data_IF_509988089560
#
_entry.id   IF_509988089560
#
_cell.length_a   1.000
_cell.length_b   1.000
_cell.length_c   1.000
_cell.angle_alpha   90.00
_cell.angle_beta   90.00
_cell.angle_gamma   90.00
#
_symmetry.space_group_name_H-M   'P 1'
#
loop_
_entity.id
_entity.type
_entity.pdbx_description
1 polymer ?
#
# COMPACT_ATOMS: atom_id res chain seq x y z
N UNK A 1 5.12 19.31 -0.12
CA UNK A 1 6.06 18.56 -0.64
C UNK A 1 5.94 16.89 -0.61
N UNK A 2 5.74 16.54 -1.74
CA UNK A 2 5.88 14.99 -1.53
C UNK A 2 6.66 14.61 -1.06
N UNK A 3 6.53 13.95 0.06
CA UNK A 3 8.05 12.98 0.68
C UNK A 3 8.64 12.25 -0.60
N UNK A 4 9.94 12.29 -0.70
CA UNK A 4 10.75 11.93 -1.50
C UNK A 4 10.67 9.86 -1.01
N UNK A 5 9.97 9.34 -1.95
CA UNK A 5 9.64 8.28 -1.56
C UNK A 5 11.01 7.36 -1.15
N UNK A 6 10.87 7.04 -0.20
CA UNK A 6 11.98 6.25 0.37
C UNK A 6 11.58 4.70 -0.16
N UNK A 7 12.83 4.76 -0.47
CA UNK A 7 12.91 3.16 -1.45
C UNK A 7 11.57 1.83 -1.38
N UNK A 8 10.91 2.00 -1.74
CA UNK A 8 9.50 1.40 -2.23
C UNK A 8 10.04 -0.17 -1.81
N UNK A 9 9.17 -0.64 -0.85
CA UNK A 9 9.32 -2.45 -0.17
C UNK A 9 7.82 -2.85 -0.25
N UNK A 10 8.12 -3.54 -0.64
CA UNK A 10 6.84 -4.89 -0.74
C UNK A 10 6.59 -5.22 1.08
N UNK A 11 5.51 -5.21 1.54
CA UNK A 11 5.40 -5.51 3.02
C UNK A 11 4.43 -7.02 3.47
N UNK A 12 3.71 -6.69 2.38
CA UNK A 12 2.76 -7.71 2.44
C UNK A 12 2.74 -8.03 0.88
N UNK A 13 1.75 -9.37 0.78
CA UNK A 13 1.22 -9.88 -0.30
C UNK A 13 -0.40 -10.32 0.04
N UNK A 14 -1.36 -9.39 -0.45
CA UNK A 14 -2.82 -9.01 0.34
C UNK A 14 -3.55 -10.34 -0.65
N UNK A 15 -3.59 -10.36 -2.04
CA UNK A 15 -4.49 -11.64 -2.85
C UNK A 15 -4.20 -11.66 -4.16
N UNK A 16 -3.77 -12.79 -4.39
CA UNK A 16 -3.12 -13.30 -5.76
C UNK A 16 -4.55 -14.18 -6.51
N UNK A 17 -5.13 -13.67 -7.76
CA UNK A 17 -5.74 -13.72 -8.90
C UNK A 17 -5.13 -14.13 -9.98
N UNK A 18 -5.56 -15.28 -10.31
CA UNK A 18 -4.74 -15.29 -11.84
C UNK A 18 -3.52 -14.30 -12.23
N UNK A 19 -2.81 -14.06 -12.67
CA UNK A 19 -1.86 -13.43 -12.73
C UNK A 19 -1.19 -11.86 -12.12
N UNK A 20 -2.83 -11.88 -11.41
CA UNK A 20 -3.12 -10.41 -10.70
C UNK A 20 -2.45 -10.82 -9.25
N UNK A 21 -1.48 -9.76 -8.74
CA UNK A 21 -1.10 -9.22 -7.38
C UNK A 21 -1.77 -8.51 -6.84
N UNK A 22 -2.00 -8.50 -5.42
CA UNK A 22 -2.42 -7.22 -4.84
C UNK A 22 -1.48 -7.38 -3.59
N UNK A 23 -0.95 -6.07 -3.49
CA UNK A 23 0.39 -6.06 -2.00
C UNK A 23 0.39 -4.97 -1.69
N UNK A 24 0.74 -4.49 -0.47
CA UNK A 24 0.85 -3.86 0.78
C UNK A 24 2.14 -3.00 0.08
N UNK A 25 2.79 -1.95 0.30
CA UNK A 25 3.83 -1.22 0.46
C UNK A 25 4.27 -0.60 1.86
N UNK A 26 5.50 -0.85 1.65
CA UNK A 26 6.15 0.38 3.21
C UNK A 26 5.30 1.63 3.59
N UNK A 27 4.51 2.36 2.34
CA UNK A 27 4.14 3.44 2.53
C UNK A 27 3.03 3.44 3.04
N UNK A 28 1.88 2.30 3.03
CA UNK A 28 0.55 1.83 3.28
C UNK A 28 -0.15 1.33 2.61
N UNK A 29 0.31 2.27 0.80
CA UNK A 29 -0.35 1.95 0.02
C UNK A 29 -0.45 0.26 -0.61
N UNK A 30 -1.60 0.33 -0.86
CA UNK A 30 -2.30 -1.09 -1.31
C UNK A 30 -2.57 -0.84 -2.73
N UNK A 31 -1.48 -1.87 -3.58
CA UNK A 31 -1.37 -1.64 -5.33
C UNK A 31 -1.68 -2.80 -5.89
N UNK A 32 -1.72 -2.68 -7.08
CA UNK A 32 -2.42 -4.13 -7.96
C UNK A 32 -1.63 -3.75 -8.91
N UNK A 33 -0.71 -5.26 -9.08
CA UNK A 33 0.19 -5.52 -10.23
C UNK A 33 -0.57 -6.62 -10.74
N UNK A 34 -0.54 -6.13 -12.71
CA UNK A 34 -1.14 -7.10 -13.62
C UNK A 34 0.14 -7.73 -14.18
N UNK A 35 0.23 -8.53 -14.17
CA UNK A 35 1.53 -9.04 -14.89
C UNK A 35 1.11 -9.74 -16.38
N UNK A 36 0.11 -9.94 -16.62
CA UNK A 36 -0.62 -9.87 -17.73
C UNK A 36 0.09 -8.95 -18.76
N UNK A 37 -0.64 -7.89 -18.25
CA UNK A 37 0.27 -6.26 -18.93
C UNK A 37 1.74 -6.34 -18.90
N UNK A 38 2.22 -6.45 -17.59
CA UNK A 38 3.16 -6.18 -17.30
C UNK A 38 4.45 -7.11 -18.61
N UNK A 39 3.85 -8.16 -18.23
CA UNK A 39 4.85 -9.09 -19.46
C UNK A 39 4.80 -9.10 -20.97
N UNK A 40 3.11 -8.53 -21.11
CA UNK A 40 3.28 -7.41 -22.60
C UNK A 40 4.06 -6.51 -22.79
N UNK A 41 4.41 -5.79 -22.10
CA UNK A 41 4.97 -4.38 -21.68
C UNK A 41 6.80 -4.65 -22.10
N UNK A 42 6.84 -5.53 -21.43
CA UNK A 42 8.29 -6.49 -21.12
C UNK A 42 8.64 -7.14 -22.52
N UNK A 43 7.86 -7.43 -23.12
CA UNK A 43 7.51 -8.16 -24.67
C UNK A 43 8.61 -9.81 -24.10
N UNK A 44 8.18 -10.30 -23.39
CA UNK A 44 8.51 -11.72 -22.40
C UNK A 44 8.12 -12.71 -23.74
N UNK A 45 9.96 -13.54 -23.69
CA UNK A 45 10.14 -14.62 -24.62
C UNK A 45 10.01 -15.50 -24.31
N UNK A 46 10.59 -17.01 -24.89
CA UNK A 46 10.74 -18.01 -24.44
C UNK A 46 11.94 -17.95 -23.78
N UNK A 47 13.25 -17.04 -24.03
CA UNK A 47 14.74 -17.40 -23.67
C UNK A 47 14.53 -16.77 -22.17
N UNK A 48 13.65 -16.03 -21.56
CA UNK A 48 13.48 -15.27 -20.46
C UNK A 48 12.46 -15.54 -19.01
N UNK A 49 13.12 -15.58 -17.99
CA UNK A 49 12.41 -15.93 -16.86
C UNK A 49 11.16 -16.48 -16.64
N UNK A 50 10.52 -15.03 -16.88
CA UNK A 50 9.42 -14.26 -16.83
C UNK A 50 8.42 -15.40 -17.71
N UNK A 51 8.91 -15.77 -18.75
CA UNK A 51 8.17 -16.69 -19.90
C UNK A 51 7.46 -17.95 -18.76
N UNK A 52 8.50 -18.84 -17.94
CA UNK A 52 7.54 -19.89 -17.13
C UNK A 52 6.61 -18.99 -16.40
N UNK A 53 6.31 -17.53 -15.88
CA UNK A 53 5.35 -17.26 -14.59
C UNK A 53 4.08 -16.68 -15.73
N UNK A 54 4.28 -17.15 -16.93
CA UNK A 54 3.13 -17.16 -18.02
C UNK A 54 1.74 -18.07 -17.73
N UNK A 55 2.61 -19.31 -17.16
CA UNK A 55 1.75 -20.49 -16.49
C UNK A 55 1.06 -19.94 -14.96
N UNK A 56 -0.25 -20.01 -14.71
CA UNK A 56 -0.81 -19.41 -13.79
C UNK A 56 -0.66 -20.03 -12.48
N UNK A 57 -0.20 -21.96 -12.36
CA UNK A 57 0.18 -22.49 -11.34
C UNK A 57 1.58 -22.34 -10.84
N UNK A 58 2.61 -22.15 -11.85
CA UNK A 58 3.94 -21.61 -11.56
C UNK A 58 3.96 -19.94 -10.95
N UNK A 59 3.30 -19.06 -11.57
CA UNK A 59 2.77 -17.90 -10.97
C UNK A 59 2.24 -18.07 -9.68
N UNK A 60 1.34 -18.65 -9.23
CA UNK A 60 0.92 -18.77 -8.08
C UNK A 60 2.00 -19.34 -6.67
N UNK A 61 3.10 -20.04 -7.04
CA UNK A 61 4.22 -19.82 -6.09
C UNK A 61 5.08 -18.86 -5.53
N UNK A 62 4.98 -17.59 -6.22
CA UNK A 62 4.96 -16.20 -5.24
C UNK A 62 5.34 -16.31 -3.75
N UNK A 63 6.25 -15.60 -3.52
CA UNK A 63 6.82 -15.44 -1.84
C UNK A 63 7.42 -14.03 -1.93
N UNK A 64 6.79 -13.58 -0.30
CA UNK A 64 7.77 -12.64 -0.33
C UNK A 64 9.22 -13.05 0.48
N UNK A 65 10.17 -12.11 -0.16
CA UNK A 65 11.59 -12.60 0.20
C UNK A 65 12.08 -11.11 -0.10
N UNK A 66 12.98 -10.60 0.78
CA UNK A 66 13.92 -9.66 0.65
C UNK A 66 13.11 -8.27 0.88
N UNK A 67 11.40 -7.88 1.45
CA UNK A 67 10.84 -7.10 0.82
C UNK A 67 10.30 -6.75 -0.91
N UNK A 68 10.60 -7.79 -1.10
CA UNK A 68 10.06 -8.26 -3.02
C UNK A 68 9.35 -9.29 -3.74
N UNK A 69 8.64 -8.98 -4.39
CA UNK A 69 8.47 -10.76 -5.00
C UNK A 69 9.23 -11.92 -5.50
N UNK A 70 9.24 -12.55 -5.19
CA UNK A 70 10.32 -14.04 -5.32
C UNK A 70 9.72 -15.17 -6.06
N UNK A 71 9.80 -16.08 -6.74
CA UNK A 71 9.44 -17.09 -7.47
C UNK A 71 10.47 -18.14 -6.96
N UNK A 72 10.19 -18.72 -5.85
CA UNK A 72 11.30 -20.15 -5.40
C UNK A 72 11.85 -20.96 -6.52
N UNK A 73 10.60 -21.02 -7.30
CA UNK A 73 10.27 -22.63 -8.59
C UNK A 73 11.13 -22.11 -9.75
N UNK A 74 11.75 -20.84 -9.99
CA UNK A 74 12.72 -20.22 -10.74
C UNK A 74 14.15 -20.05 -10.43
N UNK A 75 15.02 -20.65 -10.73
CA UNK A 75 16.00 -21.02 -10.32
C UNK A 75 16.99 -19.89 -10.93
N UNK A 76 18.00 -19.27 -10.52
CA UNK A 76 18.83 -17.91 -11.05
C UNK A 76 20.55 -18.70 -10.66
N UNK A 77 21.42 -19.05 -11.71
CA UNK A 77 22.70 -19.29 -11.08
C UNK A 77 23.17 -18.07 -11.15
N UNK A 78 23.64 -17.22 -10.30
CA UNK A 78 24.53 -16.06 -10.13
C UNK A 78 26.41 -16.54 -9.70
N UNK A 79 27.08 -16.03 -10.72
CA UNK A 79 28.61 -16.21 -10.58
C UNK A 79 29.02 -15.24 -9.36
N UNK A 80 29.66 -15.80 -8.62
CA UNK A 80 30.42 -14.94 -7.26
C UNK A 80 31.79 -14.66 -7.86
N UNK A 81 32.54 -13.63 -7.27
CA UNK A 81 33.60 -12.87 -8.10
C UNK A 81 34.49 -14.16 -7.49
N UNK A 82 34.95 -15.05 -6.67
CA UNK A 82 35.37 -16.37 -5.92
C UNK A 82 34.59 -17.43 -7.08
N UNK A 83 34.64 -17.35 -7.92
CA UNK A 83 34.13 -18.76 -9.04
C UNK A 83 33.07 -19.27 -8.28
N UNK A 84 32.82 -19.14 -6.81
CA UNK A 84 31.41 -20.01 -5.97
C UNK A 84 29.67 -19.51 -7.21
N UNK A 85 29.29 -20.67 -7.45
CA UNK A 85 28.19 -20.29 -8.11
C UNK A 85 27.17 -20.71 -6.68
N UNK A 86 25.83 -19.43 -6.93
CA UNK A 86 24.94 -19.68 -5.77
C UNK A 86 23.78 -19.43 -6.84
N UNK A 87 22.96 -20.50 -6.08
CA UNK A 87 21.37 -20.33 -6.76
C UNK A 87 20.11 -19.94 -6.15
N UNK A 88 19.77 -18.61 -6.32
CA UNK A 88 19.11 -17.67 -5.90
C UNK A 88 18.05 -17.63 -6.42
N UNK A 89 16.37 -17.35 -6.20
CA UNK A 89 15.45 -17.79 -6.99
C UNK A 89 14.40 -16.52 -7.36
N UNK A 90 14.48 -16.20 -8.34
CA UNK A 90 14.08 -14.55 -9.28
C UNK A 90 13.18 -13.61 -8.44
N UNK A 91 14.04 -12.76 -8.58
CA UNK A 91 13.13 -11.90 -7.87
C UNK A 91 12.83 -10.83 -8.40
N UNK A 92 11.88 -9.59 -8.38
CA UNK A 92 11.69 -8.40 -8.97
C UNK A 92 11.83 -7.62 -8.34
N UNK A 93 12.26 -6.60 -8.17
CA UNK A 93 12.41 -5.59 -7.27
C UNK A 93 11.24 -4.92 -7.38
N UNK A 94 11.31 -4.52 -6.08
CA UNK A 94 9.83 -3.78 -5.21
C UNK A 94 9.67 -2.28 -5.67
N UNK A 95 11.02 -1.65 -6.25
CA UNK A 95 10.91 -0.35 -6.71
C UNK A 95 10.37 -0.28 -8.75
N UNK A 96 10.45 -1.26 -9.00
CA UNK A 96 9.65 -1.92 -11.06
C UNK A 96 8.69 -2.30 -10.78
N UNK A 97 8.27 -2.86 -9.34
CA UNK A 97 7.08 -3.42 -9.44
C UNK A 97 6.44 -1.70 -8.72
N UNK A 98 6.55 -1.10 -8.11
CA UNK A 98 5.87 0.17 -7.68
C UNK A 98 5.30 0.89 -8.47
N UNK A 99 6.38 1.30 -9.58
CA UNK A 99 6.66 1.84 -10.82
C UNK A 99 5.34 1.13 -11.91
N UNK A 100 5.16 -0.32 -11.84
CA UNK A 100 4.38 -0.40 -12.68
C UNK A 100 2.95 -0.82 -12.40
N UNK A 101 2.68 -0.53 -11.22
CA UNK A 101 1.51 -0.73 -10.50
C UNK A 101 0.13 0.02 -10.46
N UNK A 102 -1.03 -0.27 -10.20
CA UNK A 102 -2.37 0.63 -10.41
C UNK A 102 -2.29 0.78 -8.67
N UNK A 103 -2.18 2.16 -8.47
CA UNK A 103 -3.02 2.45 -7.19
C UNK A 103 -4.23 1.59 -7.01
N UNK A 104 -4.96 0.43 -6.06
CA UNK A 104 -5.87 0.10 -5.82
C UNK A 104 -6.42 1.50 -4.65
N UNK A 105 -7.02 2.34 -5.77
CA UNK A 105 -7.79 3.20 -4.76
C UNK A 105 -9.12 2.52 -4.21
N UNK A 106 -8.69 1.39 -3.40
CA UNK A 106 -10.07 1.56 -2.35
C UNK A 106 -10.45 2.66 -1.26
N UNK A 107 -11.56 2.68 -1.54
CA UNK A 107 -12.29 4.23 -1.11
C UNK A 107 -11.92 4.11 0.26
N UNK A 108 -10.82 4.64 0.43
CA UNK A 108 -10.22 4.13 1.66
C UNK A 108 -11.34 3.85 2.90
N UNK A 109 -11.04 2.50 3.14
CA UNK A 109 -12.03 2.44 4.42
C UNK A 109 -12.04 3.36 5.85
N UNK A 110 -11.06 3.88 5.68
CA UNK A 110 -10.32 4.88 6.45
C UNK A 110 -10.05 6.31 6.56
N UNK A 111 -10.63 6.67 5.63
CA UNK A 111 -11.40 7.84 5.48
C UNK A 111 -11.57 9.05 6.37
N UNK A 112 -10.90 9.07 7.43
CA UNK A 112 -11.28 9.89 8.40
C UNK A 112 -11.70 10.55 8.98
N UNK A 113 -10.99 11.49 7.69
CA UNK A 113 -11.64 13.16 7.34
C UNK A 113 -13.13 12.88 6.93
N UNK A 114 -14.20 11.77 6.07
CA UNK A 114 -15.16 11.74 5.84
C UNK A 114 -16.02 11.27 7.31
N UNK A 115 -15.70 10.35 7.78
CA UNK A 115 -15.88 9.82 9.81
C UNK A 115 -16.10 11.09 10.01
N UNK A 116 -15.25 11.74 10.65
CA UNK A 116 -15.50 12.98 11.64
C UNK A 116 -16.66 14.40 10.62
N UNK A 117 -16.54 14.07 9.16
CA UNK A 117 -17.27 15.45 8.94
C UNK A 117 -18.83 14.76 9.06
N UNK A 118 -19.04 13.35 9.19
CA UNK A 118 -20.93 12.88 9.00
C UNK A 118 -20.85 12.92 10.58
N UNK A 119 -19.81 12.76 11.95
CA UNK A 119 -19.97 13.43 12.99
C UNK A 119 -20.22 14.08 13.58
N UNK A 120 -19.15 15.41 12.81
CA UNK A 120 -19.55 16.56 12.98
C UNK A 120 -21.04 17.00 12.79
N UNK A 121 -21.42 16.76 11.65
CA UNK A 121 -22.76 17.24 11.13
C UNK A 121 -23.94 16.37 11.83
N UNK A 122 -23.70 15.14 12.24
CA UNK A 122 -24.76 14.81 13.01
C UNK A 122 -24.94 15.44 14.68
N UNK A 123 -23.72 16.02 15.03
CA UNK A 123 -23.53 16.57 16.30
C UNK A 123 -24.00 18.17 16.28
N UNK A 124 -24.61 18.46 15.00
CA UNK A 124 -24.66 19.85 14.50
C UNK A 124 -23.88 20.90 15.02
N UNK A 125 -22.87 20.33 14.88
CA UNK A 125 -21.50 21.70 14.82
C UNK A 125 -21.07 22.02 13.31
N UNK A 126 -20.19 23.24 13.58
CA UNK A 126 -19.73 23.73 12.55
C UNK A 126 -18.05 23.12 12.45
N UNK A 127 -17.39 23.36 11.56
CA UNK A 127 -15.89 23.24 11.63
C UNK A 127 -15.11 23.93 12.90
N UNK A 128 -15.23 25.10 12.70
CA UNK A 128 -14.88 26.14 13.70
C UNK A 128 -15.58 25.23 15.20
N UNK A 129 -16.54 25.49 15.15
CA UNK A 129 -16.99 24.52 16.78
C UNK A 129 -16.18 23.62 17.29
N UNK A 130 -15.93 22.61 16.26
CA UNK A 130 -15.75 21.47 16.49
C UNK A 130 -13.86 21.33 16.82
N UNK A 131 -13.25 22.45 15.45
CA UNK A 131 -12.13 23.06 16.11
C UNK A 131 -11.45 23.63 17.58
N UNK A 132 -12.51 24.35 17.78
CA UNK A 132 -12.56 24.75 19.17
C UNK A 132 -12.68 23.96 20.36
N UNK A 133 -13.73 23.24 20.20
CA UNK A 133 -13.81 21.90 21.56
C UNK A 133 -12.91 20.76 21.01
N UNK A 134 -12.23 20.73 20.23
CA UNK A 134 -10.90 19.41 20.21
C UNK A 134 -9.48 20.58 20.18
N UNK A 135 -9.30 21.70 20.39
CA UNK A 135 -7.70 22.44 20.62
C UNK A 135 -7.27 22.29 19.18
N UNK A 136 -7.99 22.73 18.12
CA UNK A 136 -7.01 23.05 16.62
C UNK A 136 -8.09 24.07 15.86
N UNK A 137 -7.53 24.00 14.82
CA UNK A 137 -7.95 25.23 13.70
C UNK A 137 -9.21 25.20 13.14
N UNK A 138 -9.98 25.71 12.32
CA UNK A 138 -11.05 25.71 11.64
C UNK A 138 -10.08 24.73 10.41
N UNK A 139 -9.38 25.66 9.89
CA UNK A 139 -8.46 24.99 8.37
C UNK A 139 -7.76 23.82 8.90
N UNK A 140 -7.63 23.59 9.76
CA UNK A 140 -6.85 21.92 10.06
C UNK A 140 -8.22 20.82 10.14
N UNK A 141 -9.45 20.98 10.59
CA UNK A 141 -10.42 20.47 10.69
C UNK A 141 -10.33 20.36 9.16
N UNK A 142 -11.05 21.73 8.34
CA UNK A 142 -10.99 21.35 6.90
C UNK A 142 -10.23 20.51 6.00
N UNK A 143 -9.35 20.73 5.88
CA UNK A 143 -8.03 19.58 6.02
C UNK A 143 -8.42 18.52 5.77
N UNK A 144 -8.18 18.33 6.85
CA UNK A 144 -8.54 17.07 7.75
C UNK A 144 -9.91 16.03 7.15
N UNK A 145 -10.74 17.00 6.80
CA UNK A 145 -12.28 16.59 6.34
C UNK A 145 -12.06 16.56 4.57
N UNK A 146 -11.42 16.87 3.86
CA UNK A 146 -11.09 16.92 2.70
C UNK A 146 -9.67 16.01 2.39
N UNK A 147 -9.38 15.38 3.06
CA UNK A 147 -8.21 14.29 2.87
C UNK A 147 -7.05 14.88 2.10
N UNK A 148 -6.91 16.40 2.84
CA UNK A 148 -5.96 16.96 2.38
C UNK A 148 -4.16 17.01 3.45
N UNK A 149 -4.36 16.41 4.59
CA UNK A 149 -3.35 16.13 5.60
C UNK A 149 -3.58 14.57 6.15
N UNK A 150 -2.58 14.42 6.37
CA UNK A 150 -2.90 12.81 7.50
C UNK A 150 -2.94 13.66 9.22
N UNK A 151 -3.71 12.56 9.38
CA UNK A 151 -4.02 12.61 10.69
C UNK A 151 -3.21 12.07 11.80
N UNK A 152 -2.45 12.24 12.96
CA UNK A 152 -2.16 11.67 13.82
C UNK A 152 -3.19 11.31 15.02
N UNK A 153 -3.17 10.23 15.87
CA UNK A 153 -4.11 9.30 16.25
C UNK A 153 -3.83 10.31 17.53
N UNK A 154 -3.14 10.78 18.17
CA UNK A 154 -3.25 11.84 19.86
C UNK A 154 -4.21 13.10 18.80
N UNK A 155 -4.40 13.67 17.92
CA UNK A 155 -4.95 14.12 16.94
C UNK A 155 -6.40 13.96 16.87
N UNK A 156 -6.80 12.78 16.08
CA UNK A 156 -7.61 11.89 15.59
C UNK A 156 -8.76 11.63 17.31
N UNK A 157 -7.71 11.15 18.26
CA UNK A 157 -8.18 10.79 19.57
C UNK A 157 -9.28 12.23 20.31
N UNK A 158 -8.15 13.56 19.99
CA UNK A 158 -9.29 15.04 20.57
C UNK A 158 -9.44 15.28 19.90
N UNK A 159 -10.27 14.48 18.66
CA UNK A 159 -11.52 15.29 17.71
C UNK A 159 -12.80 14.57 18.21
N UNK A 160 -12.62 13.06 18.32
CA UNK A 160 -13.12 12.05 18.46
C UNK A 160 -14.18 12.23 20.14
N UNK A 161 -13.07 12.05 21.38
CA UNK A 161 -13.58 12.40 22.58
C UNK A 161 -13.81 13.93 23.09
N UNK A 162 -12.84 14.87 22.74
CA UNK A 162 -13.00 15.84 23.53
C UNK A 162 -14.11 16.50 22.18
N UNK A 163 -13.82 16.61 20.89
CA UNK A 163 -14.54 17.25 20.02
C UNK A 163 -15.98 17.26 19.73
N UNK A 164 -16.66 15.55 19.57
CA UNK A 164 -17.73 14.99 18.95
C UNK A 164 -18.22 14.71 20.83
N UNK A 165 -17.49 14.28 21.41
CA UNK A 165 -17.89 13.73 22.49
C UNK A 165 -18.10 12.19 22.66
N UNK A 166 -17.54 11.76 21.64
CA UNK A 166 -17.29 9.72 21.67
C UNK A 166 -16.31 9.41 21.97
N UNK A 167 -16.25 7.90 21.46
CA UNK A 167 -15.28 7.46 22.56
C UNK A 167 -14.18 6.60 20.92
N UNK A 168 -13.58 6.75 21.07
CA UNK A 168 -12.35 5.77 20.07
C UNK A 168 -12.48 4.69 20.40
N UNK A 169 -12.94 3.54 20.21
CA UNK A 169 -12.17 2.06 19.62
C UNK A 169 -11.44 1.43 18.76
N UNK A 170 -10.51 1.03 19.24
CA UNK A 170 -9.61 0.47 17.99
C UNK A 170 -9.46 -0.79 18.04
N UNK A 171 -9.68 -1.68 17.26
CA UNK A 171 -9.43 -3.28 17.30
C UNK A 171 -9.07 -3.29 16.49
N UNK A 172 -7.57 -4.86 16.61
CA UNK A 172 -7.32 -5.02 15.56
C UNK A 172 -7.08 -6.61 15.60
N UNK A 173 -7.71 -7.11 14.43
CA UNK A 173 -7.82 -8.24 14.30
C UNK A 173 -6.99 -9.41 13.35
#
# INVERSE_FOLDING_TARGET
>A
MRQKIKIPRIVKIEKITGHKIQCMFNNGENRLLDFEKIFKQWNVTKNDFEYTLLDGKEFKKVKLRNYTLSWPNIEIQVKGENGESLTLPYEIGADVLFELSEDIQEPSKYRYGRLIKSARLKAGLTQEQLAMKSGTTRFYISRIENDKTDLELSTFRKIVEAGLGKKLKLTIE
#
